data_IF_890742758123
#
_entry.id   IF_890742758123
#
_cell.length_a   1.000
_cell.length_b   1.000
_cell.length_c   1.000
_cell.angle_alpha   90.00
_cell.angle_beta   90.00
_cell.angle_gamma   90.00
#
_symmetry.space_group_name_H-M   'P 1'
#
loop_
_entity.id
_entity.type
_entity.pdbx_description
1 polymer ?
#
# COMPACT_ATOMS: atom_id res chain seq x y z
N UNK A 1 19.61 -5.93 12.68
CA UNK A 1 17.29 -5.93 13.12
C UNK A 1 17.25 -7.23 13.26
N UNK A 2 16.02 -7.45 13.73
CA UNK A 2 16.06 -8.71 14.58
C UNK A 2 14.42 -8.92 13.54
N UNK A 3 14.87 -10.28 12.94
CA UNK A 3 13.89 -10.60 11.81
C UNK A 3 12.25 -10.86 12.67
N UNK A 4 11.13 -10.35 11.84
CA UNK A 4 9.74 -10.76 12.97
C UNK A 4 9.15 -11.16 11.96
N UNK A 5 8.50 -12.34 12.52
CA UNK A 5 7.82 -13.05 12.07
C UNK A 5 6.18 -13.14 12.20
N UNK A 6 5.24 -13.18 11.42
CA UNK A 6 3.96 -13.28 11.16
C UNK A 6 3.41 -14.51 11.32
N UNK A 7 2.22 -14.58 12.16
CA UNK A 7 1.48 -15.77 11.77
C UNK A 7 0.36 -15.54 10.48
N UNK A 8 -0.27 -16.85 10.69
CA UNK A 8 -1.16 -16.85 9.52
C UNK A 8 -2.25 -15.24 9.83
N UNK A 9 -2.68 -15.56 11.00
CA UNK A 9 -3.81 -14.61 11.69
C UNK A 9 -3.25 -13.06 11.58
N UNK A 10 -1.92 -12.76 12.16
CA UNK A 10 -1.45 -11.42 11.64
C UNK A 10 -0.98 -11.13 10.62
N UNK A 11 -0.52 -11.74 9.98
CA UNK A 11 -0.79 -11.59 8.01
C UNK A 11 -1.73 -10.93 7.33
N UNK A 12 -3.50 -11.70 7.95
CA UNK A 12 -4.58 -11.55 6.81
C UNK A 12 -4.98 -9.84 7.77
N UNK A 13 -5.01 -10.11 9.67
CA UNK A 13 -5.05 -8.84 9.71
C UNK A 13 -3.98 -7.12 9.13
N UNK A 14 -2.92 -7.57 9.12
CA UNK A 14 -2.25 -6.63 8.38
C UNK A 14 -2.72 -6.61 6.66
N UNK A 15 -3.10 -7.52 5.90
CA UNK A 15 -3.00 -7.22 4.80
C UNK A 15 -4.33 -6.37 4.95
N UNK A 16 -5.42 -6.71 5.43
CA UNK A 16 -6.75 -6.23 5.58
C UNK A 16 -6.50 -4.47 5.91
N UNK A 17 -5.95 -4.24 7.02
CA UNK A 17 -5.73 -2.88 7.41
C UNK A 17 -4.90 -2.13 6.61
N UNK A 18 -3.90 -2.38 5.80
CA UNK A 18 -2.89 -1.78 4.71
C UNK A 18 -3.80 -1.38 3.68
N UNK A 19 -4.43 -3.10 3.11
CA UNK A 19 -5.38 -2.34 1.77
C UNK A 19 -5.98 -1.18 2.02
N UNK A 20 -6.82 -1.24 3.38
CA UNK A 20 -7.86 -0.31 3.54
C UNK A 20 -7.53 0.89 3.89
N UNK A 21 -5.85 0.89 4.36
CA UNK A 21 -5.73 2.54 4.73
C UNK A 21 -5.53 3.34 2.86
N UNK A 22 -4.90 1.71 2.25
CA UNK A 22 -4.23 2.32 0.80
C UNK A 22 -5.35 3.01 0.18
N UNK A 23 -6.22 2.05 0.05
CA UNK A 23 -7.56 2.94 -0.55
C UNK A 23 -8.45 4.16 -0.24
N UNK A 24 -8.06 4.16 1.54
CA UNK A 24 -8.64 5.65 1.70
C UNK A 24 -7.60 7.09 1.39
N UNK A 25 -6.48 6.68 1.14
CA UNK A 25 -5.19 7.44 0.75
C UNK A 25 -5.74 7.67 -1.10
N UNK A 26 -6.26 6.58 -1.69
CA UNK A 26 -6.32 6.73 -3.08
C UNK A 26 -7.50 7.45 -3.21
N UNK A 27 -8.72 7.11 -2.65
CA UNK A 27 -9.68 8.27 -2.46
C UNK A 27 -9.52 9.62 -2.40
N UNK A 28 -8.26 10.05 -1.32
CA UNK A 28 -8.13 11.27 -0.71
C UNK A 28 -7.28 12.27 -1.99
N UNK A 29 -6.53 10.99 -2.71
CA UNK A 29 -5.89 11.31 -3.68
C UNK A 29 -6.49 11.63 -4.92
N UNK A 30 -7.04 11.18 -4.84
CA UNK A 30 -8.40 10.94 -6.13
C UNK A 30 -7.91 10.15 -7.15
N UNK A 31 -7.49 9.19 -6.96
CA UNK A 31 -6.93 8.14 -7.85
C UNK A 31 -8.07 7.46 -8.40
N UNK A 32 -8.95 7.26 -9.48
CA UNK A 32 -9.25 6.49 -10.52
C UNK A 32 -9.33 5.21 -11.34
N UNK A 33 -7.99 5.86 -12.02
CA UNK A 33 -7.51 4.67 -13.11
C UNK A 33 -6.04 5.10 -12.54
N UNK A 34 -5.95 4.07 -13.07
CA UNK A 34 -3.85 3.87 -13.21
C UNK A 34 -3.02 4.97 -13.80
N UNK A 35 -3.86 5.75 -14.92
CA UNK A 35 -3.21 7.02 -15.24
C UNK A 35 -3.18 7.90 -14.05
N UNK A 36 -4.31 7.90 -13.44
CA UNK A 36 -3.82 8.86 -12.27
C UNK A 36 -3.12 8.79 -11.10
N UNK A 37 -2.87 7.45 -11.22
CA UNK A 37 -1.41 7.12 -10.13
C UNK A 37 -0.36 7.43 -10.60
N UNK A 38 -0.08 7.27 -12.05
CA UNK A 38 1.03 7.23 -12.61
C UNK A 38 1.34 9.01 -12.46
N UNK A 39 0.55 9.70 -12.95
CA UNK A 39 0.68 10.94 -12.38
C UNK A 39 0.70 11.86 -11.19
N UNK A 40 0.61 10.54 -10.27
CA UNK A 40 0.78 11.56 -8.89
C UNK A 40 1.79 12.56 -8.43
N UNK A 41 2.99 11.93 -9.02
CA UNK A 41 4.15 12.79 -8.33
C UNK A 41 4.20 14.07 -9.17
N UNK A 42 3.47 14.47 -10.34
CA UNK A 42 3.12 15.71 -10.92
C UNK A 42 1.84 16.24 -10.37
N UNK A 43 0.72 15.76 -9.70
CA UNK A 43 -0.10 16.39 -9.20
C UNK A 43 -0.13 16.81 -8.27
N UNK A 44 0.78 16.20 -7.62
CA UNK A 44 1.20 16.90 -6.30
C UNK A 44 2.34 18.00 -6.12
N UNK A 45 2.69 18.76 -6.98
CA UNK A 45 3.84 19.38 -7.09
C UNK A 45 3.13 20.33 -6.55
N UNK A 46 3.94 20.73 -5.46
CA UNK A 46 3.61 22.18 -4.84
C UNK A 46 2.64 21.88 -3.28
N UNK A 47 1.84 20.85 -2.96
CA UNK A 47 1.44 20.30 -2.05
C UNK A 47 2.18 19.46 -1.16
N UNK A 48 2.88 20.13 -0.23
CA UNK A 48 4.27 18.70 0.39
C UNK A 48 2.99 17.53 1.05
N UNK A 49 1.88 18.30 1.53
CA UNK A 49 0.65 16.89 2.27
C UNK A 49 0.52 16.19 1.32
N UNK A 50 0.03 16.85 0.17
CA UNK A 50 -0.51 15.83 -0.83
C UNK A 50 0.77 14.62 -1.14
N UNK A 51 1.79 15.19 -1.38
CA UNK A 51 3.39 14.68 -1.90
C UNK A 51 3.64 13.43 -0.92
N UNK A 52 3.38 14.17 0.36
CA UNK A 52 3.96 13.22 1.48
C UNK A 52 2.74 11.94 1.38
N UNK A 53 1.30 11.82 1.10
CA UNK A 53 0.15 10.91 1.16
C UNK A 53 0.73 10.37 -0.36
N UNK A 54 0.82 10.54 -1.34
CA UNK A 54 1.16 9.68 -2.48
C UNK A 54 2.42 9.03 -2.60
N UNK A 55 3.95 9.23 -1.83
CA UNK A 55 4.71 8.27 -1.50
C UNK A 55 4.12 7.46 -0.84
N UNK A 56 3.29 7.79 0.65
CA UNK A 56 2.76 6.70 1.89
C UNK A 56 1.69 5.62 0.50
N UNK A 57 1.01 6.00 0.08
CA UNK A 57 0.39 5.53 -0.63
C UNK A 57 1.49 4.48 -1.80
N UNK A 58 2.29 4.80 -2.40
CA UNK A 58 2.92 3.97 -3.34
C UNK A 58 4.04 2.64 -2.42
N UNK A 59 4.37 3.82 -1.25
CA UNK A 59 5.01 2.69 -0.27
C UNK A 59 4.26 1.29 0.06
N UNK A 60 2.94 1.97 0.29
CA UNK A 60 1.64 0.57 0.45
C UNK A 60 1.85 -0.10 -0.28
N UNK A 61 2.09 -0.02 -1.54
CA UNK A 61 1.71 -1.00 -2.65
C UNK A 61 2.82 -1.61 -2.74
N UNK A 62 3.96 -1.28 -2.37
CA UNK A 62 4.91 -2.50 -2.46
C UNK A 62 4.75 -3.21 -1.15
N UNK A 63 4.77 -2.90 -0.20
CA UNK A 63 4.67 -3.29 1.02
C UNK A 63 3.04 -4.56 1.21
N UNK A 64 2.17 -4.34 0.30
CA UNK A 64 0.70 -4.67 0.30
C UNK A 64 1.64 -6.18 -0.73
N UNK A 65 1.97 -6.37 -1.70
CA UNK A 65 2.79 -6.83 -2.73
C UNK A 65 3.75 -7.99 -2.20
N UNK A 66 4.49 -7.48 -1.29
CA UNK A 66 5.63 -8.57 -0.27
C UNK A 66 4.53 -9.18 0.36
N UNK A 67 3.52 -8.62 1.19
CA UNK A 67 2.49 -9.36 2.38
C UNK A 67 1.37 -10.31 0.85
N UNK A 68 1.26 -9.98 0.28
CA UNK A 68 0.43 -10.91 -0.89
C UNK A 68 1.21 -12.27 -1.46
N UNK A 69 2.68 -11.46 -1.79
CA UNK A 69 3.46 -13.36 -2.07
C UNK A 69 3.87 -13.90 -0.63
N UNK A 70 4.24 -13.86 -0.26
CA UNK A 70 4.19 -14.32 1.63
C UNK A 70 2.50 -15.03 1.80
N UNK A 71 1.63 -14.44 1.83
CA UNK A 71 0.03 -14.91 1.71
C UNK A 71 -0.10 -16.57 1.01
N UNK A 72 0.40 -16.13 -0.38
CA UNK A 72 0.27 -17.04 -1.63
C UNK A 72 1.20 -18.09 -1.30
N UNK A 73 2.69 -18.10 -0.89
CA UNK A 73 3.49 -18.94 -0.60
C UNK A 73 2.78 -20.15 0.32
N UNK A 74 2.04 -19.26 1.34
CA UNK A 74 1.30 -20.20 2.50
C UNK A 74 0.62 -20.95 1.96
N UNK A 75 -0.20 -20.32 0.79
CA UNK A 75 -1.81 -21.49 0.38
C UNK A 75 -1.19 -22.38 -0.46
N UNK A 76 0.02 -22.54 -0.99
CA UNK A 76 0.43 -23.36 -1.72
C UNK A 76 1.56 -24.86 -1.25
N UNK A 77 1.67 -24.20 0.79
CA UNK A 77 2.48 -25.34 1.14
C UNK A 77 2.01 -26.43 1.84
#
# INVERSE_FOLDING_TARGET
GGALTLDAQALDSWLRVLTDARLVLGVRLGIETEEDAEALAERTVGDEAARAAAELFEWLGIVLDELVSLASGHLGG
#
